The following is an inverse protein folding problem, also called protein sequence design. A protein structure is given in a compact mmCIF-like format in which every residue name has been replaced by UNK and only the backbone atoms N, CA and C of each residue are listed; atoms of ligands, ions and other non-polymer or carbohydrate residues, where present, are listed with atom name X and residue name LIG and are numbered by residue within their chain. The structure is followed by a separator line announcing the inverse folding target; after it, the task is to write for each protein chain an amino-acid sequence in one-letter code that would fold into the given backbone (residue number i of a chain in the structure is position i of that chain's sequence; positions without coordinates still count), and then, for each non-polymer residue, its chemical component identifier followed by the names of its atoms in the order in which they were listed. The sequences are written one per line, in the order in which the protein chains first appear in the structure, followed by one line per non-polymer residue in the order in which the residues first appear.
data_IF_386881517171
#
_entry.id   IF_386881517171
#
_cell.length_a   1.000
_cell.length_b   1.000
_cell.length_c   1.000
_cell.angle_alpha   90.00
_cell.angle_beta   90.00
_cell.angle_gamma   90.00
#
_symmetry.space_group_name_H-M   'P 1'
#
loop_
_entity.id
_entity.type
_entity.pdbx_description
1 polymer ?
#
# COMPACT_ATOMS: atom_id res chain seq x y z
N UNK A 1 -51.89 -41.78 -20.88
CA UNK A 1 -51.88 -41.02 -20.98
C UNK A 1 -50.25 -40.28 -21.32
N UNK A 2 -49.75 -40.94 -22.24
CA UNK A 2 -49.21 -41.29 -23.36
C UNK A 2 -48.72 -40.40 -24.19
N UNK A 3 -47.82 -40.03 -25.00
CA UNK A 3 -46.94 -40.38 -25.70
C UNK A 3 -47.02 -39.23 -27.21
N UNK A 4 -46.14 -39.15 -27.80
CA UNK A 4 -44.82 -39.51 -27.84
C UNK A 4 -44.20 -39.66 -29.34
N UNK A 5 -43.19 -39.32 -29.48
CA UNK A 5 -42.01 -39.32 -30.89
C UNK A 5 -42.70 -38.78 -32.14
N UNK A 6 -41.86 -37.71 -32.63
CA UNK A 6 -41.30 -38.47 -33.82
C UNK A 6 -40.24 -37.36 -34.71
N UNK A 7 -38.91 -37.73 -34.92
CA UNK A 7 -37.85 -36.73 -35.94
C UNK A 7 -38.52 -36.71 -37.22
N UNK A 8 -38.49 -35.91 -38.65
CA UNK A 8 -36.91 -36.22 -38.91
C UNK A 8 -36.38 -34.44 -39.91
N UNK A 9 -35.53 -34.36 -40.20
CA UNK A 9 -34.56 -33.38 -41.38
C UNK A 9 -35.37 -32.94 -42.57
N UNK A 10 -35.00 -31.74 -43.22
CA UNK A 10 -34.11 -31.98 -44.07
C UNK A 10 -33.49 -30.23 -44.63
N UNK A 11 -32.27 -29.84 -44.10
CA UNK A 11 -31.73 -28.80 -45.18
C UNK A 11 -32.51 -27.86 -46.20
N UNK A 12 -32.26 -26.69 -46.39
CA UNK A 12 -31.21 -26.10 -47.25
C UNK A 12 -30.75 -24.65 -47.47
N UNK A 13 -29.58 -24.18 -47.31
CA UNK A 13 -28.97 -22.74 -47.84
C UNK A 13 -28.96 -21.64 -46.85
N UNK A 14 -27.64 -20.68 -47.34
CA UNK A 14 -27.25 -19.53 -46.46
C UNK A 14 -26.50 -19.24 -47.59
N UNK A 15 -25.87 -17.58 -48.05
CA UNK A 15 -25.38 -16.92 -46.86
C UNK A 15 -26.61 -15.07 -46.89
N UNK A 16 -26.25 -14.60 -46.06
CA UNK A 16 -24.81 -13.50 -46.22
C UNK A 16 -24.91 -12.40 -44.91
N UNK A 17 -23.99 -11.42 -44.83
CA UNK A 17 -23.83 -10.90 -43.79
C UNK A 17 -23.94 -9.26 -44.21
N UNK A 18 -23.64 -7.56 -43.55
CA UNK A 18 -22.86 -7.72 -43.01
C UNK A 18 -22.84 -6.46 -42.37
N UNK A 19 -22.83 -5.86 -41.25
CA UNK A 19 -21.90 -4.89 -40.53
C UNK A 19 -22.04 -3.15 -40.95
N UNK A 20 -22.53 -2.60 -39.72
CA UNK A 20 -22.09 -1.70 -39.29
C UNK A 20 -21.51 0.08 -39.68
N UNK A 21 -21.56 1.25 -38.39
CA UNK A 21 -20.82 1.86 -38.20
C UNK A 21 -21.27 3.49 -38.79
N UNK A 22 -20.55 4.25 -37.94
CA UNK A 22 -21.15 5.88 -37.98
C UNK A 22 -20.19 6.74 -38.75
N UNK A 23 -20.18 8.18 -39.46
CA UNK A 23 -19.31 8.92 -38.98
C UNK A 23 -19.88 10.31 -38.82
N UNK A 24 -19.10 11.28 -39.15
CA UNK A 24 -19.13 12.99 -38.51
C UNK A 24 -18.09 13.75 -39.25
N UNK A 25 -18.86 14.98 -39.13
CA UNK A 25 -17.93 16.39 -38.84
C UNK A 25 -18.15 17.31 -40.96
N UNK A 26 -17.83 18.36 -40.88
CA UNK A 26 -17.73 19.38 -41.77
C UNK A 26 -18.46 19.69 -42.58
N UNK A 27 -18.60 21.01 -42.95
CA UNK A 27 -17.88 22.41 -42.80
C UNK A 27 -19.09 23.61 -43.51
N UNK A 28 -18.55 24.58 -43.03
CA UNK A 28 -18.94 26.08 -43.54
C UNK A 28 -18.37 26.47 -44.94
N UNK A 29 -19.68 27.71 -45.52
CA UNK A 29 -19.17 28.93 -46.54
C UNK A 29 -18.52 30.44 -45.53
N UNK A 30 -18.37 31.05 -46.31
CA UNK A 30 -17.72 32.35 -45.67
C UNK A 30 -18.59 33.72 -46.77
N UNK A 31 -17.86 34.73 -46.77
CA UNK A 31 -18.34 35.85 -47.51
C UNK A 31 -19.39 36.71 -47.08
N UNK A 32 -19.55 38.24 -46.46
CA UNK A 32 -18.42 39.67 -47.15
C UNK A 32 -18.44 41.21 -46.63
N UNK A 33 -17.79 41.99 -46.58
CA UNK A 33 -17.66 43.21 -46.31
C UNK A 33 -19.34 44.18 -46.03
N UNK A 34 -18.90 44.81 -45.34
CA UNK A 34 -17.35 46.23 -44.84
C UNK A 34 -17.69 47.52 -45.21
N UNK A 35 -18.16 48.47 -43.88
CA UNK A 35 -17.86 49.89 -44.32
C UNK A 35 -18.42 50.73 -42.99
N UNK A 36 -17.88 51.67 -42.78
CA UNK A 36 -18.18 53.17 -41.72
C UNK A 36 -18.01 54.18 -42.46
N UNK A 37 -18.15 55.36 -41.65
CA UNK A 37 -19.71 56.06 -40.68
C UNK A 37 -20.30 56.81 -41.51
N UNK A 38 -20.84 57.66 -40.72
CA UNK A 38 -20.76 58.86 -39.85
C UNK A 38 -21.17 59.56 -38.53
N UNK A 39 -21.10 60.61 -37.87
CA UNK A 39 -20.68 60.85 -36.63
C UNK A 39 -20.80 63.18 -37.07
N UNK A 40 -21.54 63.48 -36.01
CA UNK A 40 -22.84 63.04 -35.29
C UNK A 40 -24.00 64.54 -35.57
N UNK A 41 -25.16 63.96 -34.60
CA UNK A 41 -25.96 65.22 -34.43
C UNK A 41 -26.11 64.83 -33.32
N UNK A 42 -26.29 66.61 -32.62
CA UNK A 42 -26.68 66.32 -30.72
C UNK A 42 -28.16 67.11 -30.59
N UNK A 43 -27.80 68.18 -29.21
CA UNK A 43 -28.95 69.25 -28.99
C UNK A 43 -30.43 68.58 -28.18
N UNK A 44 -30.08 68.74 -26.31
CA UNK A 44 -31.01 68.81 -25.81
C UNK A 44 -32.13 67.74 -25.11
N UNK A 45 -31.27 67.29 -24.39
CA UNK A 45 -32.06 67.24 -22.97
C UNK A 45 -33.45 67.46 -22.66
N UNK A 46 -34.24 65.71 -22.71
CA UNK A 46 -35.56 65.86 -21.88
C UNK A 46 -35.23 65.18 -20.48
N UNK A 47 -35.93 65.84 -19.54
CA UNK A 47 -35.87 65.37 -18.15
C UNK A 47 -36.64 63.53 -17.50
N UNK A 48 -35.84 62.97 -16.96
CA UNK A 48 -36.21 61.86 -16.50
C UNK A 48 -35.21 61.18 -15.52
N UNK A 49 -35.32 60.94 -14.85
CA UNK A 49 -33.95 60.42 -13.61
C UNK A 49 -34.25 58.88 -13.70
N UNK A 50 -32.91 58.33 -13.47
CA UNK A 50 -32.29 57.22 -13.93
C UNK A 50 -32.73 56.75 -12.84
N UNK A 51 -32.56 55.38 -12.43
CA UNK A 51 -32.50 54.46 -10.82
C UNK A 51 -31.19 54.55 -10.73
N UNK A 52 -30.51 55.04 -9.22
CA UNK A 52 -29.78 54.67 -8.65
C UNK A 52 -29.44 53.08 -8.52
N UNK A 53 -27.78 52.64 -9.08
CA UNK A 53 -27.73 51.21 -8.78
C UNK A 53 -27.35 50.67 -7.75
N UNK A 54 -27.89 50.14 -6.88
CA UNK A 54 -27.54 49.89 -5.63
C UNK A 54 -26.59 48.42 -5.25
N UNK A 55 -25.41 49.36 -5.24
CA UNK A 55 -24.64 47.92 -5.21
C UNK A 55 -24.69 46.75 -4.91
N UNK A 56 -24.33 45.27 -5.81
CA UNK A 56 -25.25 44.12 -5.12
C UNK A 56 -23.74 43.45 -4.17
N UNK A 57 -24.14 43.21 -3.20
CA UNK A 57 -23.19 42.65 -1.84
C UNK A 57 -22.73 41.43 -2.46
N UNK A 58 -21.75 41.37 -2.94
CA UNK A 58 -21.14 40.55 -3.25
C UNK A 58 -20.87 39.13 -2.12
N UNK A 59 -21.27 37.88 -2.86
CA UNK A 59 -21.30 36.56 -1.73
C UNK A 59 -20.28 36.64 -0.79
N UNK A 60 -20.03 35.73 0.16
CA UNK A 60 -19.73 35.37 1.18
C UNK A 60 -17.91 34.45 0.59
N UNK A 61 -18.51 33.82 -0.73
CA UNK A 61 -17.93 32.75 -1.09
C UNK A 61 -16.74 33.56 -2.36
N UNK A 62 -17.55 34.99 -2.66
CA UNK A 62 -16.32 35.38 -3.66
C UNK A 62 -15.27 36.36 -3.24
N UNK A 63 -15.76 36.84 -1.75
CA UNK A 63 -15.20 37.84 -0.53
C UNK A 63 -14.14 36.49 -0.12
N UNK A 64 -14.26 35.13 0.03
CA UNK A 64 -13.49 33.98 0.55
C UNK A 64 -12.14 33.80 -0.90
N UNK A 65 -12.78 34.07 -2.12
CA UNK A 65 -11.81 33.65 -3.65
C UNK A 65 -10.73 35.13 -3.28
N UNK A 66 -11.61 36.05 -3.00
CA UNK A 66 -10.47 37.56 -3.21
C UNK A 66 -9.37 37.51 -1.89
N UNK A 67 -9.73 36.77 -1.05
CA UNK A 67 -8.89 36.75 0.47
C UNK A 67 -7.47 35.43 0.11
N UNK A 68 -8.24 34.58 -1.08
CA UNK A 68 -7.44 33.35 -1.19
C UNK A 68 -6.51 34.07 -2.15
N UNK A 69 -6.83 34.60 -3.21
CA UNK A 69 -5.94 35.27 -3.96
C UNK A 69 -4.79 36.21 -3.36
N UNK A 70 -5.41 37.18 -2.72
CA UNK A 70 -4.51 38.01 -1.81
C UNK A 70 -3.13 37.08 -0.82
N UNK A 71 -4.09 36.11 -0.75
CA UNK A 71 -3.13 35.16 0.49
C UNK A 71 -2.01 33.99 0.02
N UNK A 72 -2.49 33.52 -1.28
CA UNK A 72 -1.45 32.69 -2.31
C UNK A 72 0.01 33.28 -2.74
N UNK A 73 0.51 34.21 -2.27
CA UNK A 73 1.78 34.63 -2.00
C UNK A 73 2.58 33.55 -1.21
N UNK A 74 2.57 32.22 -2.12
CA UNK A 74 3.06 31.55 -1.66
C UNK A 74 4.64 31.50 -2.40
N UNK A 75 5.71 31.83 -1.90
CA UNK A 75 6.97 31.56 -2.33
C UNK A 75 7.47 30.50 -2.33
N UNK A 76 7.50 29.63 -3.19
CA UNK A 76 8.11 28.15 -3.06
C UNK A 76 9.43 27.90 -2.64
N UNK A 77 9.77 27.72 -1.36
CA UNK A 77 11.56 27.98 -0.79
C UNK A 77 11.78 26.91 -1.50
N UNK A 78 13.14 27.32 -1.99
CA UNK A 78 14.31 26.50 -2.83
C UNK A 78 13.76 24.87 -3.03
N UNK A 79 12.79 24.55 -4.41
CA UNK A 79 13.05 23.12 -4.46
C UNK A 79 14.10 22.69 -4.70
N UNK A 80 14.90 22.01 -4.20
CA UNK A 80 16.25 21.43 -3.96
C UNK A 80 16.14 19.92 -4.61
N UNK A 81 15.45 19.80 -5.91
CA UNK A 81 15.24 18.45 -6.88
C UNK A 81 16.91 18.13 -6.32
N UNK A 82 16.91 16.87 -5.78
CA UNK A 82 17.94 15.83 -5.56
C UNK A 82 17.93 14.86 -7.04
N UNK A 83 18.75 15.94 -8.00
CA UNK A 83 19.02 15.64 -9.54
C UNK A 83 19.80 14.10 -9.25
N UNK A 84 19.84 13.20 -8.85
CA UNK A 84 20.37 12.11 -8.35
C UNK A 84 20.79 11.15 -10.01
N UNK A 85 21.00 11.87 -11.23
CA UNK A 85 20.27 10.86 -12.23
C UNK A 85 21.25 9.74 -12.27
N UNK A 86 22.38 9.71 -12.46
CA UNK A 86 22.97 8.31 -11.91
C UNK A 86 22.57 7.34 -10.92
N UNK A 87 21.83 7.48 -9.74
CA UNK A 87 21.35 6.78 -8.81
C UNK A 87 20.08 6.34 -9.31
N UNK A 88 19.19 7.55 -10.10
CA UNK A 88 17.92 7.19 -10.43
C UNK A 88 17.90 6.59 -11.37
N UNK A 89 18.90 6.70 -12.85
CA UNK A 89 18.35 5.87 -14.10
C UNK A 89 19.46 4.71 -13.93
N UNK A 90 20.29 4.29 -12.77
CA UNK A 90 20.64 2.78 -11.88
C UNK A 90 19.20 2.09 -11.41
N UNK A 91 18.90 3.09 -11.01
CA UNK A 91 17.11 2.74 -10.12
C UNK A 91 15.90 2.04 -11.68
N UNK A 92 15.88 2.90 -12.20
CA UNK A 92 15.12 2.43 -13.36
C UNK A 92 15.67 0.95 -14.63
N UNK A 93 16.91 1.22 -14.80
CA UNK A 93 17.82 0.10 -15.31
C UNK A 93 17.42 -1.43 -14.81
N UNK A 94 17.92 -0.86 -13.26
CA UNK A 94 17.29 -2.27 -12.19
C UNK A 94 15.70 -2.81 -12.56
N UNK A 95 14.95 -1.89 -11.80
CA UNK A 95 13.46 -1.83 -12.44
C UNK A 95 12.94 -2.48 -13.41
N UNK A 96 13.65 -2.19 -14.75
CA UNK A 96 13.12 -2.53 -15.87
C UNK A 96 13.65 -3.33 -16.71
N UNK A 97 15.07 -3.79 -16.51
CA UNK A 97 15.88 -3.79 -17.59
C UNK A 97 16.61 -4.77 -17.08
N UNK A 98 16.63 -5.65 -15.61
CA UNK A 98 17.06 -6.78 -15.32
C UNK A 98 17.57 -8.09 -16.30
N UNK A 99 16.29 -8.47 -16.35
CA UNK A 99 15.98 -9.52 -17.30
C UNK A 99 17.00 -8.80 -18.61
N UNK A 100 16.25 -8.13 -19.71
CA UNK A 100 17.27 -7.31 -20.89
C UNK A 100 18.93 -7.20 -20.69
N UNK A 101 19.38 -6.80 -19.83
CA UNK A 101 20.77 -6.81 -18.93
C UNK A 101 21.49 -8.19 -19.06
N UNK A 102 20.57 -8.94 -18.48
CA UNK A 102 21.57 -10.04 -17.67
C UNK A 102 20.97 -11.28 -19.39
N UNK A 103 20.22 -11.44 -20.28
CA UNK A 103 19.78 -11.64 -21.30
C UNK A 103 21.33 -10.93 -22.28
N UNK A 104 21.63 -9.85 -22.43
CA UNK A 104 22.39 -9.06 -23.18
C UNK A 104 23.71 -9.40 -22.81
N UNK A 105 24.06 -9.70 -21.62
CA UNK A 105 25.43 -10.49 -20.81
C UNK A 105 25.49 -11.39 -21.33
N UNK A 106 24.51 -12.52 -21.26
CA UNK A 106 24.41 -13.93 -21.30
C UNK A 106 25.16 -14.11 -22.94
N UNK A 107 24.43 -13.46 -23.69
CA UNK A 107 24.71 -12.86 -25.13
C UNK A 107 25.95 -12.65 -25.61
N UNK A 108 26.54 -11.25 -25.07
CA UNK A 108 27.94 -11.03 -25.14
C UNK A 108 29.09 -12.61 -24.44
N UNK A 109 28.48 -13.14 -23.19
CA UNK A 109 29.23 -13.95 -22.83
C UNK A 109 29.94 -15.61 -23.52
N UNK A 110 27.99 -15.28 -24.13
CA UNK A 110 28.05 -16.42 -25.55
C UNK A 110 28.56 -16.24 -26.99
N UNK A 111 28.55 -14.92 -27.08
CA UNK A 111 29.80 -14.40 -28.36
C UNK A 111 31.42 -14.37 -27.87
N UNK A 112 31.61 -14.46 -26.62
CA UNK A 112 32.89 -14.37 -26.44
C UNK A 112 33.27 -15.82 -26.31
N UNK A 113 32.64 -16.57 -26.21
CA UNK A 113 32.87 -18.26 -25.52
C UNK A 113 32.79 -19.32 -27.01
N UNK A 114 31.86 -19.22 -28.04
CA UNK A 114 31.36 -19.85 -29.21
C UNK A 114 32.73 -19.84 -30.02
N UNK A 115 33.29 -18.32 -30.05
CA UNK A 115 35.11 -18.16 -31.27
C UNK A 115 35.59 -19.18 -30.51
N UNK A 116 36.07 -19.12 -29.57
CA UNK A 116 37.24 -19.67 -28.42
C UNK A 116 37.32 -20.71 -28.96
N UNK A 117 35.56 -21.54 -28.54
CA UNK A 117 35.66 -23.32 -28.24
C UNK A 117 35.32 -23.20 -29.78
N UNK A 118 34.93 -22.87 -30.58
CA UNK A 118 35.03 -23.56 -32.09
C UNK A 118 36.65 -23.42 -32.77
N UNK A 119 36.95 -22.64 -32.21
CA UNK A 119 38.66 -22.48 -32.79
C UNK A 119 39.47 -23.76 -31.97
N UNK A 120 39.01 -23.80 -30.66
CA UNK A 120 39.93 -25.19 -29.72
C UNK A 120 38.96 -26.80 -30.19
N UNK A 121 37.77 -26.43 -30.85
CA UNK A 121 37.35 -27.55 -31.48
C UNK A 121 38.30 -27.90 -33.09
N UNK A 122 38.21 -26.86 -33.72
CA UNK A 122 38.88 -27.09 -35.03
C UNK A 122 40.27 -27.93 -34.79
N UNK A 123 41.30 -27.01 -34.16
CA UNK A 123 42.19 -27.65 -34.09
C UNK A 123 42.65 -29.08 -33.19
N UNK A 124 41.51 -28.81 -32.37
CA UNK A 124 41.52 -30.31 -31.56
C UNK A 124 41.32 -31.90 -32.69
N UNK A 125 40.53 -31.24 -34.00
CA UNK A 125 40.06 -31.94 -34.85
C UNK A 125 40.86 -32.14 -36.02
N UNK A 126 41.98 -31.28 -36.21
CA UNK A 126 42.80 -31.19 -37.22
C UNK A 126 44.33 -31.79 -36.55
N UNK A 127 44.27 -33.55 -35.55
CA UNK A 127 44.99 -33.97 -35.77
C UNK A 127 45.96 -33.47 -34.75
N UNK A 128 46.26 -34.34 -33.25
CA UNK A 128 47.24 -34.09 -32.53
C UNK A 128 48.28 -33.53 -32.88
N UNK A 129 48.91 -34.49 -33.41
CA UNK A 129 49.95 -33.49 -33.94
C UNK A 129 49.97 -32.24 -34.56
N UNK A 130 49.30 -31.70 -35.42
CA UNK A 130 49.41 -30.26 -35.51
C UNK A 130 49.58 -28.94 -34.38
N UNK A 131 48.89 -29.42 -33.71
CA UNK A 131 49.13 -28.47 -32.00
C UNK A 131 50.58 -28.64 -31.28
N UNK A 132 51.11 -29.85 -31.45
CA UNK A 132 52.09 -30.03 -30.94
C UNK A 132 53.33 -29.20 -32.32
N UNK A 133 53.46 -29.42 -33.52
CA UNK A 133 54.06 -29.09 -34.15
C UNK A 133 54.27 -27.17 -34.38
N UNK A 134 52.81 -26.71 -34.10
CA UNK A 134 52.33 -25.00 -34.09
C UNK A 134 53.49 -24.84 -32.42
N UNK A 135 53.39 -25.75 -31.34
CA UNK A 135 53.80 -24.76 -29.97
C UNK A 135 55.54 -25.58 -30.44
N UNK A 136 56.02 -26.30 -31.08
CA UNK A 136 57.45 -26.59 -31.12
C UNK A 136 58.41 -25.66 -31.96
N UNK A 137 57.32 -24.79 -33.34
CA UNK A 137 58.24 -23.98 -34.29
C UNK A 137 57.91 -22.46 -33.89
N UNK A 138 56.60 -22.14 -33.13
CA UNK A 138 56.22 -21.40 -32.40
C UNK A 138 57.56 -20.85 -31.07
N UNK A 139 58.21 -19.91 -31.31
CA UNK A 139 59.08 -19.04 -29.92
C UNK A 139 58.44 -18.94 -29.04
N UNK A 140 58.89 -19.53 -27.99
CA UNK A 140 57.81 -19.70 -26.74
C UNK A 140 57.13 -18.25 -26.42
N UNK A 141 57.40 -16.70 -26.86
CA UNK A 141 56.53 -15.88 -26.68
C UNK A 141 55.61 -15.51 -27.60
N UNK A 142 55.78 -16.01 -28.82
CA UNK A 142 54.60 -16.26 -29.59
C UNK A 142 53.57 -17.47 -29.47
N UNK A 143 53.80 -18.00 -28.78
CA UNK A 143 52.68 -19.25 -27.53
C UNK A 143 52.29 -18.39 -26.37
N UNK A 144 52.94 -18.11 -26.11
CA UNK A 144 52.56 -17.14 -24.55
C UNK A 144 51.98 -15.86 -24.98
N UNK A 145 51.49 -15.64 -26.22
CA UNK A 145 50.97 -14.15 -26.59
C UNK A 145 49.53 -14.81 -27.24
N UNK A 146 49.65 -15.81 -27.80
CA UNK A 146 48.12 -16.10 -28.40
C UNK A 146 47.60 -17.42 -26.93
N UNK A 147 47.90 -17.61 -25.78
CA UNK A 147 47.46 -17.71 -24.84
C UNK A 147 47.22 -17.08 -23.66
N UNK A 148 47.99 -15.15 -23.71
CA UNK A 148 47.17 -14.47 -23.68
C UNK A 148 46.58 -13.89 -23.52
N UNK A 149 46.32 -13.81 -25.49
CA UNK A 149 44.89 -13.31 -26.14
C UNK A 149 43.82 -13.95 -25.75
N UNK A 150 44.04 -15.43 -25.68
CA UNK A 150 42.73 -16.26 -25.79
C UNK A 150 42.60 -16.14 -23.84
N UNK A 151 43.20 -15.84 -22.77
CA UNK A 151 42.33 -15.58 -22.03
C UNK A 151 42.27 -14.15 -21.70
N UNK A 152 41.95 -13.58 -22.60
CA UNK A 152 41.94 -11.76 -22.48
C UNK A 152 40.32 -11.49 -22.23
N UNK A 153 39.51 -12.22 -22.66
CA UNK A 153 37.84 -12.55 -22.41
C UNK A 153 37.51 -13.09 -20.90
N UNK A 154 38.21 -13.11 -19.82
CA UNK A 154 38.21 -13.99 -18.69
C UNK A 154 37.72 -12.85 -18.22
N UNK A 155 38.93 -11.48 -18.00
CA UNK A 155 38.35 -10.47 -17.27
C UNK A 155 37.27 -10.03 -17.68
N UNK A 156 36.68 -9.51 -18.56
CA UNK A 156 35.68 -9.07 -18.95
C UNK A 156 34.16 -9.99 -18.78
N UNK A 157 34.27 -11.16 -19.14
CA UNK A 157 33.37 -12.10 -18.65
C UNK A 157 33.31 -12.25 -16.54
N UNK A 158 33.97 -12.23 -16.46
CA UNK A 158 34.19 -12.21 -14.76
C UNK A 158 33.74 -10.90 -13.79
N UNK A 159 34.46 -9.34 -14.63
CA UNK A 159 33.81 -8.57 -14.46
C UNK A 159 32.31 -8.27 -15.26
N UNK A 160 31.66 -8.76 -15.90
CA UNK A 160 30.12 -9.12 -16.54
C UNK A 160 29.16 -9.72 -15.04
N UNK A 161 29.93 -10.56 -14.94
CA UNK A 161 29.28 -11.98 -13.92
C UNK A 161 29.37 -11.11 -12.32
N UNK A 162 30.71 -10.61 -12.15
CA UNK A 162 30.52 -9.71 -10.92
C UNK A 162 29.45 -8.94 -11.09
N UNK A 163 29.39 -8.01 -11.38
CA UNK A 163 28.59 -6.87 -12.01
C UNK A 163 27.40 -7.48 -11.84
N UNK A 164 26.99 -8.74 -12.88
CA UNK A 164 24.93 -8.96 -12.41
C UNK A 164 25.14 -9.47 -11.46
N UNK A 165 25.92 -10.14 -10.53
CA UNK A 165 25.60 -11.05 -9.26
C UNK A 165 25.54 -9.28 -8.08
N UNK A 166 26.20 -8.55 -8.15
CA UNK A 166 26.16 -7.32 -7.20
C UNK A 166 24.75 -6.74 -7.71
N UNK A 167 24.05 -6.54 -9.12
CA UNK A 167 22.88 -6.11 -9.09
C UNK A 167 21.64 -7.24 -8.44
N UNK A 168 22.16 -8.39 -8.96
CA UNK A 168 20.87 -9.14 -8.24
C UNK A 168 20.63 -9.83 -6.95
N UNK A 169 21.89 -9.06 -5.82
CA UNK A 169 21.67 -9.00 -4.81
C UNK A 169 20.28 -8.24 -4.44
N UNK A 170 19.51 -9.19 -3.78
CA UNK A 170 18.34 -8.25 -2.94
C UNK A 170 18.74 -7.81 -1.74
N UNK A 171 18.33 -6.93 -1.07
CA UNK A 171 19.21 -6.60 0.02
C UNK A 171 18.02 -6.93 1.16
N UNK A 172 18.72 -7.49 1.71
CA UNK A 172 18.10 -7.80 2.92
C UNK A 172 17.74 -7.01 3.99
N UNK A 173 16.42 -7.08 4.36
CA UNK A 173 15.48 -6.07 5.16
C UNK A 173 15.59 -6.91 6.49
N UNK A 174 15.79 -5.80 7.23
CA UNK A 174 15.93 -5.89 8.95
C UNK A 174 14.72 -5.37 9.73
N UNK A 175 13.98 -6.31 10.61
CA UNK A 175 13.27 -5.45 11.95
C UNK A 175 14.51 -4.60 12.93
N UNK A 176 14.69 -3.50 12.92
CA UNK A 176 15.29 -3.06 14.16
C UNK A 176 14.81 -2.68 15.74
N UNK A 177 13.52 -2.48 15.43
CA UNK A 177 12.97 -2.85 16.70
C UNK A 177 11.26 -2.45 16.26
N UNK A 178 10.58 -2.41 16.95
CA UNK A 178 8.93 -2.23 17.20
C UNK A 178 8.25 -2.11 18.32
N UNK A 179 7.46 -1.16 18.53
CA UNK A 179 6.70 -0.58 19.36
C UNK A 179 5.06 -0.93 19.29
N UNK A 180 4.39 -0.99 20.37
CA UNK A 180 3.07 -1.64 19.89
C UNK A 180 2.59 -0.07 21.14
N UNK A 181 0.98 -0.12 20.61
CA UNK A 181 -0.25 0.83 21.58
C UNK A 181 0.07 -0.03 22.93
N UNK A 182 0.37 1.23 23.54
CA UNK A 182 0.45 0.81 25.41
C UNK A 182 -0.84 1.52 25.32
N UNK A 183 -2.21 1.00 25.91
CA UNK A 183 -3.62 2.27 26.13
C UNK A 183 -3.30 2.44 27.41
N UNK A 184 -3.85 3.93 27.26
CA UNK A 184 -4.28 4.55 28.73
C UNK A 184 -5.35 3.60 29.86
N UNK A 185 -5.12 3.76 30.93
CA UNK A 185 -5.51 3.47 31.92
C UNK A 185 -7.36 2.94 31.67
N UNK A 186 -7.42 4.37 31.85
CA UNK A 186 -8.99 4.83 31.12
C UNK A 186 -9.40 4.49 29.92
N UNK A 187 -8.85 3.56 29.24
CA UNK A 187 -9.35 3.33 28.04
C UNK A 187 -9.58 1.85 28.19
N UNK A 188 -8.86 1.01 29.08
CA UNK A 188 -9.21 -0.32 29.46
C UNK A 188 -10.46 -0.70 29.94
N UNK A 189 -11.60 -1.13 29.28
CA UNK A 189 -12.78 -1.81 29.48
C UNK A 189 -12.83 -3.18 29.69
N UNK A 190 -13.78 -3.78 30.68
CA UNK A 190 -14.31 -5.15 31.06
C UNK A 190 -15.15 -5.72 29.95
N UNK A 191 -15.09 -6.88 29.93
CA UNK A 191 -16.27 -7.24 29.00
C UNK A 191 -18.15 -6.52 29.75
N UNK A 192 -18.39 -6.54 31.04
CA UNK A 192 -19.47 -5.75 31.87
C UNK A 192 -19.87 -4.29 31.52
N UNK A 193 -18.39 -3.79 31.64
CA UNK A 193 -18.65 -3.03 30.88
C UNK A 193 -18.91 -2.22 29.61
N UNK A 194 -18.25 -2.97 28.80
CA UNK A 194 -18.71 -2.73 27.07
C UNK A 194 -20.03 -2.91 26.90
N UNK A 195 -20.62 -4.14 27.78
CA UNK A 195 -22.27 -4.58 27.53
C UNK A 195 -22.87 -3.06 28.09
N UNK A 196 -22.36 -2.45 29.33
CA UNK A 196 -23.28 -1.28 29.66
C UNK A 196 -22.73 -0.37 28.85
N UNK A 197 -21.86 0.05 28.19
CA UNK A 197 -21.35 1.68 26.86
C UNK A 197 -22.17 0.92 25.85
N UNK A 198 -22.36 -0.45 25.67
CA UNK A 198 -22.91 -0.57 24.26
C UNK A 198 -24.82 -0.59 24.58
N UNK A 199 -25.46 -0.77 26.08
CA UNK A 199 -26.72 -0.54 26.11
C UNK A 199 -26.91 1.15 25.90
N UNK A 200 -25.81 2.00 26.30
CA UNK A 200 -26.11 3.56 26.43
C UNK A 200 -26.08 4.06 25.12
N UNK A 201 -24.86 3.69 24.13
CA UNK A 201 -24.51 4.33 23.02
C UNK A 201 -25.78 4.07 21.93
N UNK A 202 -26.50 2.91 22.22
CA UNK A 202 -27.33 2.58 21.23
C UNK A 202 -28.70 2.69 21.76
N UNK A 203 -29.17 3.14 23.38
CA UNK A 203 -30.27 3.81 23.94
C UNK A 203 -31.19 3.61 23.14
N UNK A 204 -31.22 4.15 22.22
CA UNK A 204 -32.50 4.34 21.28
C UNK A 204 -32.74 3.77 19.81
N UNK A 205 -31.64 2.89 19.61
CA UNK A 205 -31.37 1.86 18.44
C UNK A 205 -31.14 0.06 18.96
N UNK A 206 -30.70 -0.39 19.82
CA UNK A 206 -30.54 -1.56 19.93
C UNK A 206 -32.06 -1.99 21.12
N UNK A 207 -32.54 -3.21 20.17
CA UNK A 207 -33.47 -4.16 21.37
C UNK A 207 -32.79 -5.11 22.30
N UNK A 208 -33.39 -5.29 23.53
CA UNK A 208 -32.80 -6.07 24.28
C UNK A 208 -32.41 -7.66 23.72
N UNK A 209 -33.05 -7.84 22.61
CA UNK A 209 -31.83 -9.33 21.96
C UNK A 209 -31.07 -8.92 21.22
N UNK A 210 -30.69 -7.78 20.73
CA UNK A 210 -29.53 -7.49 20.03
C UNK A 210 -28.46 -7.40 20.99
N UNK A 211 -28.63 -6.38 22.62
CA UNK A 211 -27.66 -6.32 23.36
C UNK A 211 -27.39 -7.81 24.03
N UNK A 212 -28.02 -8.75 24.15
CA UNK A 212 -28.11 -10.23 24.57
C UNK A 212 -27.49 -10.94 23.45
N UNK A 213 -27.26 -10.64 22.37
CA UNK A 213 -26.43 -11.19 21.10
C UNK A 213 -25.22 -10.72 21.11
N UNK A 214 -25.20 -9.90 21.61
CA UNK A 214 -23.67 -9.08 21.46
C UNK A 214 -23.02 -9.46 22.74
N UNK A 215 -24.10 -9.79 24.44
CA UNK A 215 -23.07 -10.17 25.23
C UNK A 215 -22.59 -11.82 25.24
N UNK A 216 -23.61 -12.41 24.34
CA UNK A 216 -23.63 -14.26 24.18
C UNK A 216 -21.84 -14.25 23.63
N UNK A 217 -21.63 -13.35 22.34
CA UNK A 217 -20.56 -13.38 21.39
C UNK A 217 -19.51 -12.44 22.03
N UNK A 218 -19.65 -11.46 22.94
CA UNK A 218 -18.30 -11.18 24.04
C UNK A 218 -18.04 -12.05 24.98
N UNK A 219 -19.10 -12.97 25.29
CA UNK A 219 -18.10 -14.46 26.01
C UNK A 219 -17.44 -14.82 25.30
N UNK A 220 -17.53 -15.29 24.20
CA UNK A 220 -17.17 -16.41 22.98
C UNK A 220 -16.36 -15.74 22.34
N UNK A 221 -15.93 -14.38 22.22
CA UNK A 221 -14.72 -13.47 21.83
C UNK A 221 -13.71 -13.82 21.93
N UNK A 222 -13.24 -14.60 22.89
CA UNK A 222 -11.49 -14.64 23.64
C UNK A 222 -11.16 -13.55 23.39
N UNK A 223 -11.40 -12.22 23.31
CA UNK A 223 -11.29 -11.01 24.31
C UNK A 223 -11.11 -10.88 25.61
N UNK A 224 -10.35 -10.37 26.24
CA UNK A 224 -9.88 -10.27 27.99
C UNK A 224 -11.18 -9.08 28.82
N UNK A 225 -10.66 -9.32 30.01
CA UNK A 225 -11.50 -8.58 30.74
C UNK A 225 -10.81 -7.22 31.07
N UNK A 226 -9.68 -6.48 29.75
CA UNK A 226 -9.27 -5.81 30.10
C UNK A 226 -8.85 -5.37 28.67
N UNK A 227 -9.69 -3.96 27.78
CA UNK A 227 -9.58 -4.15 26.04
C UNK A 227 -9.96 -2.32 25.33
N UNK A 228 -8.97 -1.96 24.96
CA UNK A 228 -8.97 -0.53 24.76
C UNK A 228 -9.87 -0.26 24.07
N UNK A 229 -10.77 0.90 24.37
CA UNK A 229 -11.43 1.70 23.65
C UNK A 229 -11.33 3.06 23.68
N UNK A 230 -11.51 3.79 22.80
CA UNK A 230 -11.56 5.35 22.71
C UNK A 230 -12.54 5.91 23.27
N UNK A 231 -11.69 7.51 23.64
CA UNK A 231 -12.29 8.01 24.42
C UNK A 231 -13.87 8.72 23.80
N UNK A 232 -14.00 8.95 22.48
CA UNK A 232 -15.58 8.71 21.73
C UNK A 232 -16.33 8.13 22.39
N UNK A 233 -15.89 7.06 22.14
CA UNK A 233 -16.85 5.38 22.75
C UNK A 233 -17.12 5.45 24.33
N UNK A 234 -16.15 5.50 25.08
CA UNK A 234 -16.36 5.44 26.34
C UNK A 234 -16.70 6.72 27.67
N UNK A 235 -17.38 7.88 26.68
CA UNK A 235 -18.19 8.27 27.27
C UNK A 235 -19.81 8.10 27.27
N UNK A 236 -20.11 6.68 26.74
CA UNK A 236 -21.20 6.39 26.91
C UNK A 236 -21.21 5.29 28.14
N UNK A 237 -20.04 4.97 28.98
CA UNK A 237 -20.55 4.16 30.54
C UNK A 237 -20.54 5.71 31.38
N UNK A 238 -20.42 7.18 31.10
CA UNK A 238 -21.30 8.09 31.70
C UNK A 238 -22.65 8.40 31.36
N UNK A 239 -23.34 7.84 30.22
CA UNK A 239 -24.73 7.98 30.14
C UNK A 239 -24.51 9.26 28.91
N UNK A 240 -23.30 9.37 28.29
CA UNK A 240 -23.20 10.85 26.97
C UNK A 240 -23.16 10.27 26.06
N UNK A 241 -23.96 10.44 24.56
CA UNK A 241 -24.16 9.83 23.51
C UNK A 241 -23.01 10.23 23.16
N UNK A 242 -22.62 8.82 21.94
CA UNK A 242 -21.13 8.98 21.18
C UNK A 242 -20.63 9.93 20.41
N UNK A 243 -19.17 10.28 20.65
CA UNK A 243 -18.20 11.22 19.79
C UNK A 243 -18.27 10.58 18.50
N UNK A 244 -18.76 10.98 17.54
CA UNK A 244 -18.60 10.18 16.02
C UNK A 244 -17.89 11.37 15.13
N UNK A 245 -17.33 12.85 15.78
CA UNK A 245 -17.18 13.55 14.77
C UNK A 245 -15.79 13.33 14.76
N UNK A 246 -15.40 14.04 13.52
CA UNK A 246 -13.83 14.13 12.98
C UNK A 246 -12.84 14.35 13.71
N UNK A 247 -12.82 15.17 14.66
CA UNK A 247 -12.19 15.45 15.87
C UNK A 247 -11.87 14.19 16.83
N UNK A 248 -12.88 13.71 17.20
CA UNK A 248 -12.63 12.38 18.54
C UNK A 248 -12.14 11.28 17.52
N UNK A 249 -11.88 11.40 16.57
CA UNK A 249 -11.05 9.91 15.20
C UNK A 249 -9.81 10.69 15.07
N UNK A 250 -9.36 12.08 14.99
CA UNK A 250 -8.00 12.50 14.77
C UNK A 250 -7.20 12.55 16.23
N UNK A 251 -8.20 12.75 17.15
CA UNK A 251 -7.53 12.35 18.62
C UNK A 251 -7.28 11.45 18.66
N UNK A 252 -8.23 9.73 18.92
CA UNK A 252 -8.03 8.53 18.52
C UNK A 252 -6.29 8.61 17.89
N UNK A 253 -6.73 8.76 16.31
CA UNK A 253 -5.77 8.79 15.38
C UNK A 253 -4.20 9.57 16.30
N UNK A 254 -4.10 10.34 16.81
CA UNK A 254 -3.04 11.40 17.14
C UNK A 254 -2.70 10.41 18.44
N UNK A 255 -3.04 10.37 19.26
CA UNK A 255 -2.93 9.49 20.34
C UNK A 255 -2.39 8.13 19.87
N UNK A 256 -2.77 7.07 19.31
CA UNK A 256 -2.45 5.71 18.83
C UNK A 256 -1.06 5.58 17.89
N UNK A 257 -1.14 6.39 16.96
CA UNK A 257 -0.04 6.57 16.48
C UNK A 257 0.96 7.24 17.15
N UNK A 258 1.28 8.40 17.54
CA UNK A 258 2.02 9.51 18.58
C UNK A 258 2.86 8.44 19.11
N UNK A 259 1.99 8.20 19.84
CA UNK A 259 2.36 7.00 21.20
C UNK A 259 3.11 5.81 20.81
N UNK A 260 2.81 5.19 19.36
CA UNK A 260 3.89 4.02 19.06
C UNK A 260 4.85 4.58 17.96
N UNK A 261 4.93 5.84 17.59
CA UNK A 261 6.12 6.28 16.90
C UNK A 261 7.23 6.50 17.84
N UNK A 262 7.06 7.91 19.64
CA UNK A 262 7.45 8.06 20.23
C UNK A 262 8.11 6.61 20.69
N UNK A 263 7.32 6.12 21.09
CA UNK A 263 8.14 4.67 21.95
C UNK A 263 9.38 3.75 20.71
N UNK A 264 8.79 3.94 19.30
CA UNK A 264 9.62 2.90 18.80
C UNK A 264 10.90 4.18 18.56
N UNK A 265 10.84 5.48 18.48
CA UNK A 265 11.99 6.33 18.51
C UNK A 265 12.95 6.89 19.29
N UNK A 266 12.23 6.48 20.75
CA UNK A 266 12.98 6.21 21.75
C UNK A 266 13.87 5.15 22.37
N UNK A 267 12.68 4.19 21.83
CA UNK A 267 13.62 2.84 21.48
C UNK A 267 14.49 2.27 20.96
N UNK A 268 14.55 3.14 19.79
CA UNK A 268 16.11 2.94 18.58
C UNK A 268 16.90 4.26 18.68
N UNK A 269 16.36 4.97 19.16
CA UNK A 269 17.49 6.05 19.04
C UNK A 269 17.74 6.55 17.87
N UNK A 270 16.77 6.38 16.56
CA UNK A 270 16.36 7.20 15.23
C UNK A 270 16.02 8.76 15.36
N UNK A 271 16.51 9.20 14.77
CA UNK A 271 15.75 10.43 14.56
C UNK A 271 14.56 10.67 13.47
N UNK A 272 13.76 10.85 13.39
CA UNK A 272 12.80 11.23 12.73
C UNK A 272 13.15 11.33 11.32
N UNK A 273 13.85 12.52 11.67
CA UNK A 273 14.57 13.03 10.22
C UNK A 273 15.20 11.73 9.52
N UNK A 274 15.73 10.80 10.17
CA UNK A 274 16.61 9.79 9.55
C UNK A 274 15.92 9.14 8.37
N UNK A 275 14.46 8.67 8.31
CA UNK A 275 13.04 7.90 8.02
C UNK A 275 13.14 8.66 6.58
N UNK A 276 13.19 7.13 5.67
CA UNK A 276 12.96 7.73 4.29
C UNK A 276 11.88 7.47 3.62
N UNK A 277 10.93 6.11 4.40
CA UNK A 277 9.73 5.92 4.12
C UNK A 277 8.98 5.80 4.96
N UNK A 278 7.45 6.45 5.22
CA UNK A 278 6.64 5.96 6.49
C UNK A 278 5.08 5.72 5.87
N UNK A 279 5.11 4.18 6.28
CA UNK A 279 3.68 3.82 5.49
C UNK A 279 3.05 3.61 6.82
N UNK A 280 1.74 4.22 6.54
CA UNK A 280 0.50 4.30 7.71
C UNK A 280 -0.79 3.35 7.32
N UNK A 281 -1.23 2.46 7.63
CA UNK A 281 -2.20 1.78 7.54
C UNK A 281 -3.52 1.90 8.88
N UNK A 282 -4.48 2.31 8.15
CA UNK A 282 -6.21 2.35 8.75
C UNK A 282 -7.22 2.07 7.73
N UNK A 283 -8.29 1.00 8.29
CA UNK A 283 -9.13 0.92 7.20
C UNK A 283 -10.03 1.72 7.05
N UNK A 284 -10.53 1.96 8.39
CA UNK A 284 -12.02 2.86 8.93
C UNK A 284 -11.89 4.00 9.43
N UNK A 285 -10.65 4.77 8.86
CA UNK A 285 -10.37 6.15 9.16
C UNK A 285 -9.22 6.82 7.84
N UNK A 286 -9.52 6.92 6.57
CA UNK A 286 -8.27 7.86 5.85
C UNK A 286 -9.18 9.17 5.95
N UNK A 287 -8.20 10.26 6.91
CA UNK A 287 -8.88 11.48 6.72
C UNK A 287 -8.11 12.32 5.54
N UNK A 288 -8.60 13.76 5.04
CA UNK A 288 -7.76 14.49 4.29
C UNK A 288 -7.34 15.83 5.52
N UNK A 289 -5.94 15.92 5.71
CA UNK A 289 -4.50 16.23 5.54
C UNK A 289 -4.96 14.28 6.26
N UNK A 290 -4.27 13.12 5.40
CA UNK A 290 -3.50 11.99 5.94
C UNK A 290 -2.93 11.58 7.54
N UNK A 291 -3.21 10.57 7.65
CA UNK A 291 -2.78 10.08 8.95
C UNK A 291 -0.93 10.39 8.72
N UNK A 292 -0.54 9.97 7.49
CA UNK A 292 0.86 10.41 7.31
C UNK A 292 1.14 11.47 7.37
N UNK A 293 0.41 12.52 6.95
CA UNK A 293 0.87 13.81 7.24
C UNK A 293 1.08 14.63 8.44
N UNK A 294 -0.47 13.81 9.14
CA UNK A 294 -0.34 14.30 10.62
C UNK A 294 0.68 13.69 11.51
N UNK A 295 1.44 12.68 11.19
CA UNK A 295 2.52 12.36 11.86
C UNK A 295 3.81 12.44 11.25
N UNK A 296 3.94 12.63 9.75
CA UNK A 296 4.89 13.66 9.02
C UNK A 296 5.63 14.92 9.68
N UNK A 297 4.37 15.79 9.99
CA UNK A 297 4.04 17.38 10.73
C UNK A 297 4.41 17.35 11.98
N UNK A 298 3.84 16.55 13.00
CA UNK A 298 4.53 16.33 14.36
C UNK A 298 5.72 15.75 14.91
N UNK A 299 6.17 14.87 14.02
CA UNK A 299 7.29 14.51 14.76
C UNK A 299 9.00 15.55 13.44
N UNK A 300 8.22 16.60 13.02
CA UNK A 300 8.98 17.35 11.92
C UNK A 300 10.14 16.57 10.91
N UNK A 301 9.64 15.21 10.55
CA UNK A 301 9.90 14.70 9.38
C UNK A 301 10.74 15.78 8.47
N UNK A 302 11.64 14.88 7.19
CA UNK A 302 12.42 15.75 6.03
C UNK A 302 11.13 16.10 5.23
N UNK A 303 11.35 17.15 4.39
CA UNK A 303 10.38 17.65 3.61
C UNK A 303 10.29 16.23 2.16
N UNK A 304 11.03 15.58 2.21
CA UNK A 304 11.26 14.40 1.24
C UNK A 304 10.94 13.01 1.61
N UNK A 305 10.41 13.12 2.98
CA UNK A 305 10.32 12.09 3.20
C UNK A 305 9.08 11.09 2.45
N UNK A 306 8.86 10.06 2.18
CA UNK A 306 8.07 9.46 1.22
C UNK A 306 7.01 9.03 1.86
N UNK A 307 6.06 9.16 1.96
CA UNK A 307 4.56 9.07 2.78
C UNK A 307 3.22 7.89 1.62
N UNK A 308 2.99 6.98 2.76
CA UNK A 308 2.25 5.78 1.79
C UNK A 308 0.90 5.67 2.90
N UNK A 309 0.08 6.08 2.65
CA UNK A 309 -1.74 6.34 3.65
C UNK A 309 -2.68 4.95 2.94
N UNK A 310 -2.50 3.82 3.40
CA UNK A 310 -2.91 2.72 3.13
C UNK A 310 -4.28 2.65 3.77
N UNK A 311 -5.68 2.29 3.16
CA UNK A 311 -6.79 1.81 3.97
C UNK A 311 -7.81 1.16 3.19
N UNK A 312 -8.95 0.71 3.74
CA UNK A 312 -9.83 -0.11 2.90
C UNK A 312 -9.44 -1.81 2.54
N UNK A 313 -8.09 -2.16 3.40
CA UNK A 313 -7.08 -3.47 3.81
C UNK A 313 -7.70 -4.50 4.46
N UNK A 314 -8.54 -3.85 5.71
CA UNK A 314 -8.93 -4.33 6.79
C UNK A 314 -7.45 -5.03 7.06
N UNK A 315 -8.19 -6.59 8.34
CA UNK A 315 -7.07 -6.95 8.67
C UNK A 315 -5.80 -7.33 8.11
N UNK A 316 -6.10 -7.37 6.82
CA UNK A 316 -4.37 -7.82 6.33
C UNK A 316 -3.57 -6.74 5.91
N UNK A 317 -4.02 -5.34 5.91
CA UNK A 317 -3.58 -4.29 6.00
C UNK A 317 -1.87 -3.77 6.57
N UNK A 318 -1.47 -4.84 7.54
CA UNK A 318 0.05 -4.92 8.07
C UNK A 318 1.23 -5.15 7.29
N UNK A 319 0.29 -6.17 6.50
CA UNK A 319 1.36 -7.71 5.73
C UNK A 319 1.55 -6.68 4.49
N UNK A 320 0.47 -5.90 3.63
CA UNK A 320 0.70 -5.27 2.84
C UNK A 320 1.80 -4.00 2.56
N UNK A 321 1.37 -3.56 4.30
CA UNK A 321 2.37 -2.17 4.65
C UNK A 321 3.76 -2.73 4.58
N UNK A 322 4.04 -3.91 5.22
CA UNK A 322 5.32 -4.58 5.33
C UNK A 322 6.14 -5.04 3.83
N UNK A 323 5.11 -5.91 2.96
CA UNK A 323 5.56 -5.72 1.69
C UNK A 323 5.90 -4.73 0.62
N UNK A 324 4.97 -3.28 0.79
CA UNK A 324 5.55 -2.21 0.54
C UNK A 324 6.69 -1.77 1.34
N UNK A 325 7.03 -1.85 2.50
CA UNK A 325 8.09 -1.39 3.27
C UNK A 325 9.57 -2.22 2.31
N UNK A 326 9.61 -3.21 2.08
CA UNK A 326 10.04 -4.40 1.86
C UNK A 326 10.57 -4.02 0.48
N UNK A 327 9.48 -4.12 -0.66
CA UNK A 327 9.93 -3.35 -2.14
C UNK A 327 10.57 -2.58 -1.89
N UNK A 328 10.46 -1.12 -1.19
CA UNK A 328 11.08 0.64 -1.07
C UNK A 328 12.39 0.12 -0.88
N UNK A 329 12.68 -0.77 0.39
CA UNK A 329 14.40 -0.55 0.74
C UNK A 329 14.92 -1.85 -0.17
N UNK A 330 14.42 -2.91 -0.63
CA UNK A 330 15.00 -3.42 -1.23
C UNK A 330 15.57 -2.93 -2.55
N UNK A 331 14.98 -1.71 -3.01
CA UNK A 331 15.10 -0.64 -4.38
C UNK A 331 15.90 0.58 -3.84
N UNK A 332 15.70 1.03 -2.36
CA UNK A 332 16.65 2.64 -2.16
C UNK A 332 17.60 1.99 -1.27
N UNK A 333 19.02 2.18 -1.44
CA UNK A 333 20.20 1.80 -0.73
C UNK A 333 20.32 2.63 0.71
N UNK A 334 20.72 2.06 1.78
CA UNK A 334 20.96 2.61 3.21
C UNK A 334 19.66 3.43 3.59
N UNK A 335 18.75 2.98 3.63
CA UNK A 335 17.20 3.68 3.58
C UNK A 335 17.04 3.44 5.16
N UNK A 336 15.99 3.94 5.48
CA UNK A 336 15.11 3.33 6.93
C UNK A 336 13.42 3.51 6.46
N UNK A 337 12.49 2.86 6.43
CA UNK A 337 11.50 2.79 6.53
C UNK A 337 10.44 2.25 7.82
N UNK A 338 9.24 2.83 8.21
CA UNK A 338 8.89 2.85 9.49
C UNK A 338 7.02 2.61 8.36
N UNK A 339 6.65 1.51 9.17
CA UNK A 339 5.46 1.09 9.28
C UNK A 339 4.76 1.55 10.16
N UNK A 340 3.66 1.53 10.50
CA UNK A 340 2.73 1.85 11.57
C UNK A 340 1.08 1.31 11.00
N UNK A 341 0.73 0.95 11.86
CA UNK A 341 -0.40 -0.36 11.56
C UNK A 341 -1.66 0.25 12.89
N UNK A 342 -2.67 0.66 12.47
CA UNK A 342 -3.62 1.24 13.39
C UNK A 342 -5.12 1.14 13.12
N UNK A 343 -6.07 0.47 14.00
CA UNK A 343 -7.27 0.70 13.53
C UNK A 343 -7.85 1.40 14.46
N UNK A 344 -8.93 2.49 13.80
CA UNK A 344 -9.81 3.38 14.84
C UNK A 344 -11.29 3.38 14.76
N UNK A 345 -11.46 3.17 15.97
CA UNK A 345 -13.47 2.38 16.15
C UNK A 345 -13.95 3.33 16.36
N UNK A 346 -13.42 4.62 17.07
CA UNK A 346 -14.44 6.08 17.19
C UNK A 346 -15.54 6.50 16.36
N UNK A 347 -15.46 6.00 15.41
CA UNK A 347 -16.30 6.61 14.56
C UNK A 347 -16.95 5.30 13.96
N UNK A 348 -16.69 3.78 14.53
CA UNK A 348 -17.21 2.38 13.70
C UNK A 348 -17.84 1.62 14.43
N UNK A 349 -18.77 2.68 15.55
CA UNK A 349 -19.85 1.47 16.05
C UNK A 349 -21.34 1.34 15.33
N UNK A 350 -21.25 0.03 15.41
CA UNK A 350 -22.75 0.16 14.50
C UNK A 350 -24.16 -0.02 15.26
N UNK A 351 -24.78 1.23 14.75
CA UNK A 351 -26.11 1.16 15.67
C UNK A 351 -27.30 0.29 15.10
N UNK A 352 -27.29 -0.31 14.41
CA UNK A 352 -28.50 -1.05 13.77
C UNK A 352 -28.87 -2.62 14.24
N UNK A 353 -29.33 -3.75 13.78
CA UNK A 353 -29.44 -4.48 14.21
C UNK A 353 -29.41 -6.00 13.40
N UNK A 354 -28.78 -5.29 11.80
CA UNK A 354 -27.96 -6.78 11.34
C UNK A 354 -27.04 -7.90 12.48
N UNK A 355 -27.28 -8.69 12.11
CA UNK A 355 -26.43 -9.30 13.49
C UNK A 355 -25.04 -9.86 13.00
N UNK A 356 -24.92 -9.61 11.53
CA UNK A 356 -23.42 -9.84 10.94
C UNK A 356 -22.56 -8.59 11.04
N UNK A 357 -23.18 -7.58 11.71
CA UNK A 357 -22.00 -6.13 11.67
C UNK A 357 -22.48 -5.82 13.43
N UNK A 358 -23.53 -6.24 14.11
CA UNK A 358 -23.11 -6.55 15.68
C UNK A 358 -22.05 -7.36 16.06
N UNK A 359 -21.12 -8.10 15.04
CA UNK A 359 -20.10 -8.81 15.73
C UNK A 359 -18.64 -7.89 15.80
N UNK A 360 -18.64 -6.39 15.10
CA UNK A 360 -17.61 -5.65 14.93
C UNK A 360 -17.90 -4.84 16.07
N UNK A 361 -18.93 -4.64 16.69
CA UNK A 361 -19.32 -4.00 18.20
C UNK A 361 -18.56 -5.08 19.34
N UNK A 362 -18.31 -6.64 19.29
CA UNK A 362 -17.78 -7.21 20.07
C UNK A 362 -16.27 -7.44 19.98
N UNK A 363 -15.79 -7.75 18.66
CA UNK A 363 -14.48 -7.65 18.04
C UNK A 363 -13.78 -6.80 17.74
N UNK A 364 -13.93 -5.70 17.48
CA UNK A 364 -13.21 -4.68 17.52
C UNK A 364 -12.41 -3.58 18.67
N UNK A 365 -10.96 -3.43 18.81
CA UNK A 365 -10.61 -2.47 19.73
C UNK A 365 -10.00 -1.41 19.26
N UNK A 366 -9.35 -0.39 19.63
CA UNK A 366 -8.58 0.52 19.89
C UNK A 366 -7.33 -0.33 19.70
N UNK A 367 -6.27 0.50 18.69
CA UNK A 367 -4.82 -0.40 18.70
C UNK A 367 -3.95 -0.10 17.81
N UNK A 368 -2.89 -0.49 17.66
CA UNK A 368 -1.43 0.31 17.09
C UNK A 368 -0.19 -0.41 17.33
N UNK A 369 0.37 -0.50 16.30
CA UNK A 369 1.97 -1.06 16.46
C UNK A 369 2.55 -0.12 15.15
N UNK A 370 4.05 0.62 15.64
CA UNK A 370 4.85 1.03 14.59
C UNK A 370 6.14 -0.30 14.81
N UNK A 371 6.70 -0.24 13.38
CA UNK A 371 7.87 -1.45 12.83
C UNK A 371 8.86 -0.52 12.50
N UNK A 372 10.46 -0.89 13.24
CA UNK A 372 11.14 0.05 11.92
C UNK A 372 12.09 -1.05 11.80
N UNK A 373 12.33 -1.17 9.70
CA UNK A 373 12.38 -1.70 8.87
C UNK A 373 14.04 -1.18 8.36
N UNK A 374 14.99 -1.43 8.07
CA UNK A 374 16.04 -0.95 7.49
C UNK A 374 16.84 -1.90 6.54
N UNK A 375 17.89 -1.51 5.89
CA UNK A 375 19.17 -2.34 4.91
C UNK A 375 19.84 -1.35 5.71
N UNK A 376 20.13 -0.31 5.83
CA UNK A 376 20.98 0.56 6.40
C UNK A 376 22.79 -0.92 7.30
N UNK A 377 23.81 -0.78 6.42
CA UNK A 377 24.49 -1.94 6.97
C UNK A 377 24.86 -1.27 8.48
N UNK A 378 25.35 -0.27 8.48
CA UNK A 378 25.41 0.22 10.32
C UNK A 378 24.36 -0.18 11.36
N UNK A 379 23.24 -0.60 10.91
CA UNK A 379 22.01 -0.69 11.78
C UNK A 379 22.17 -2.50 12.25
N UNK A 380 22.76 -3.22 11.11
CA UNK A 380 22.09 -4.46 10.98
C UNK A 380 22.20 -5.42 12.68
N UNK A 381 23.98 -5.04 13.37
CA UNK A 381 24.33 -5.55 14.41
C UNK A 381 23.26 -4.91 15.38
N UNK A 382 22.35 -4.42 15.40
CA UNK A 382 21.38 -3.88 16.22
C UNK A 382 19.76 -4.60 16.11
N UNK A 383 19.76 -5.01 15.22
CA UNK A 383 18.60 -5.41 14.44
C UNK A 383 18.22 -7.05 15.23
N UNK A 384 16.52 -6.47 15.78
CA UNK A 384 16.04 -7.86 16.66
C UNK A 384 16.03 -9.13 15.48
N UNK A 385 15.48 -8.84 14.11
CA UNK A 385 14.98 -9.93 12.80
C UNK A 385 15.60 -9.44 11.90
N UNK A 386 15.58 -10.46 10.89
CA UNK A 386 15.99 -10.17 9.31
C UNK A 386 14.71 -11.08 8.64
N UNK A 387 14.03 -10.27 7.91
CA UNK A 387 12.97 -10.55 7.11
C UNK A 387 13.57 -11.52 6.21
N UNK A 388 13.10 -12.84 6.15
CA UNK A 388 13.70 -14.08 5.42
C UNK A 388 12.66 -14.18 4.01
N UNK A 389 11.13 -14.38 4.54
CA UNK A 389 10.19 -14.54 3.10
C UNK A 389 8.92 -13.66 3.75
N UNK A 390 8.29 -13.19 2.87
CA UNK A 390 7.00 -12.28 2.91
C UNK A 390 5.93 -13.13 1.51
N UNK A 391 5.19 -13.57 1.91
CA UNK A 391 4.17 -14.41 0.81
C UNK A 391 3.07 -14.02 1.35
N UNK A 392 2.85 -13.07 -0.12
CA UNK A 392 1.14 -12.75 0.03
C UNK A 392 0.32 -13.50 -1.23
N UNK A 393 -0.84 -13.89 -0.87
CA UNK A 393 -1.91 -14.18 -1.49
C UNK A 393 -3.14 -13.29 -1.37
N UNK A 394 -4.28 -13.02 -2.73
CA UNK A 394 -4.95 -12.21 -2.89
C UNK A 394 -5.78 -12.93 -3.16
N UNK A 395 -6.81 -13.23 -2.66
CA UNK A 395 -8.12 -14.44 -3.26
C UNK A 395 -8.84 -13.25 -3.93
N UNK A 396 -9.23 -13.87 -5.02
CA UNK A 396 -10.41 -12.55 -6.24
C UNK A 396 -11.47 -13.11 -6.64
N UNK A 397 -12.19 -14.12 -5.83
CA UNK A 397 -13.56 -14.61 -5.83
C UNK A 397 -14.31 -13.94 -5.09
N UNK A 398 -15.98 -13.95 -5.68
CA UNK A 398 -16.95 -13.09 -4.72
C UNK A 398 -16.97 -13.52 -3.28
N UNK A 399 -16.80 -15.11 -2.89
CA UNK A 399 -16.83 -15.34 -1.32
C UNK A 399 -15.81 -14.67 -0.73
N UNK A 400 -14.58 -14.63 -1.44
CA UNK A 400 -13.54 -13.25 -0.66
C UNK A 400 -13.60 -12.19 -1.02
N UNK A 401 -14.22 -11.75 -2.00
CA UNK A 401 -15.21 -10.25 -1.74
C UNK A 401 -15.88 -9.94 -0.74
N UNK A 402 -16.99 -10.30 -0.61
CA UNK A 402 -17.93 -10.44 0.26
C UNK A 402 -17.90 -11.06 2.12
N UNK A 403 -16.61 -11.21 2.18
CA UNK A 403 -16.88 -11.49 3.42
C UNK A 403 -16.01 -10.54 4.56
N UNK A 404 -15.82 -9.80 3.85
CA UNK A 404 -15.90 -8.31 5.10
C UNK A 404 -16.02 -7.19 4.24
N UNK A 405 -17.18 -6.78 4.32
CA UNK A 405 -17.60 -5.75 3.68
C UNK A 405 -18.28 -4.57 4.42
N UNK A 406 -17.85 -3.27 3.99
CA UNK A 406 -18.48 -1.99 4.82
C UNK A 406 -19.49 -1.41 3.82
N UNK A 407 -20.68 -1.78 4.22
CA UNK A 407 -22.11 -1.20 3.65
C UNK A 407 -22.98 -0.52 4.79
N UNK A 408 -24.32 -0.02 4.10
CA UNK A 408 -25.20 0.13 4.72
C UNK A 408 -26.39 -0.86 5.36
N UNK A 409 -27.31 -0.90 6.40
CA UNK A 409 -28.02 -2.08 5.82
C UNK A 409 -29.34 -1.33 5.34
N UNK A 410 -30.43 -1.89 5.90
CA UNK A 410 -31.85 -1.76 5.27
C UNK A 410 -32.27 -0.24 6.06
N UNK A 411 -31.53 -0.05 6.92
CA UNK A 411 -32.12 1.52 7.56
C UNK A 411 -30.98 2.55 7.09
N UNK A 412 -30.27 2.61 6.21
CA UNK A 412 -29.25 3.68 6.14
C UNK A 412 -27.95 3.24 7.11
N UNK A 413 -28.37 2.62 7.93
CA UNK A 413 -26.76 2.46 9.30
C UNK A 413 -25.58 1.97 8.60
N UNK A 414 -24.16 2.73 8.34
CA UNK A 414 -23.11 2.19 8.15
C UNK A 414 -22.37 1.34 9.34
N UNK A 415 -22.50 0.17 8.54
CA UNK A 415 -21.55 -1.07 9.54
C UNK A 415 -20.21 -1.95 8.72
N UNK A 416 -19.73 -2.97 9.06
CA UNK A 416 -18.95 -3.75 8.14
C UNK A 416 -19.59 -5.42 8.81
N UNK A 417 -19.89 -5.57 7.38
CA UNK A 417 -20.92 -6.89 7.31
C UNK A 417 -19.72 -7.96 7.45
N UNK A 418 -19.74 -8.92 8.62
CA UNK A 418 -18.82 -9.91 8.63
C UNK A 418 -19.62 -11.46 7.98
N UNK A 419 -19.06 -12.20 7.18
CA UNK A 419 -19.68 -13.58 6.34
C UNK A 419 -19.12 -14.52 7.36
N UNK A 420 -19.98 -15.50 7.24
CA UNK A 420 -19.59 -17.25 8.28
C UNK A 420 -18.80 -17.50 6.86
N UNK A 421 -18.73 -17.23 5.64
CA UNK A 421 -17.28 -17.79 4.76
C UNK A 421 -15.79 -17.23 5.81
N UNK A 422 -15.63 -16.38 5.96
CA UNK A 422 -14.41 -15.95 6.68
C UNK A 422 -13.82 -16.86 7.47
N UNK A 423 -14.65 -17.56 8.60
CA UNK A 423 -14.21 -18.41 9.19
C UNK A 423 -14.03 -19.92 9.09
N UNK A 424 -14.28 -20.01 7.74
CA UNK A 424 -14.16 -21.16 6.97
C UNK A 424 -12.98 -21.10 6.30
N UNK A 425 -12.81 -20.60 5.48
CA UNK A 425 -11.52 -19.89 5.02
C UNK A 425 -10.45 -19.73 5.35
N UNK A 426 -10.52 -18.84 6.68
CA UNK A 426 -8.88 -18.64 7.37
C UNK A 426 -8.80 -20.00 7.86
N UNK A 427 -9.65 -20.87 8.62
CA UNK A 427 -9.14 -22.36 8.75
C UNK A 427 -8.70 -23.03 7.67
N UNK A 428 -8.90 -23.44 6.57
CA UNK A 428 -8.32 -23.50 4.89
C UNK A 428 -7.14 -23.65 4.74
N UNK A 429 -7.19 -21.99 4.96
CA UNK A 429 -5.78 -21.52 4.00
C UNK A 429 -5.01 -21.65 5.23
N UNK A 430 -5.29 -21.65 6.52
CA UNK A 430 -4.13 -22.08 7.48
C UNK A 430 -3.54 -23.67 6.79
N UNK A 431 -4.36 -24.92 6.87
CA UNK A 431 -4.26 -25.83 6.59
C UNK A 431 -3.60 -26.43 5.35
N UNK A 432 -3.38 -25.34 3.99
CA UNK A 432 -2.99 -25.36 2.94
C UNK A 432 -1.53 -24.64 3.02
N UNK A 433 -1.09 -24.13 4.11
CA UNK A 433 -0.12 -23.67 4.15
C UNK A 433 1.22 -24.20 4.32
N UNK A 434 0.89 -25.81 5.51
CA UNK A 434 1.67 -26.97 6.20
C UNK A 434 1.94 -27.63 4.93
N UNK A 435 1.83 -27.84 3.76
CA UNK A 435 2.93 -28.31 2.97
C UNK A 435 3.77 -27.85 2.49
N UNK A 436 3.54 -26.15 2.98
CA UNK A 436 5.76 -25.59 3.01
C UNK A 436 5.91 -25.66 4.18
N UNK A 437 7.31 -25.84 4.34
CA UNK A 437 7.74 -25.42 5.81
C UNK A 437 7.43 -23.55 5.95
N UNK A 438 6.72 -22.85 5.65
CA UNK A 438 6.19 -22.11 6.71
C UNK A 438 5.62 -22.50 7.93
N UNK A 439 6.69 -21.67 8.94
CA UNK A 439 6.79 -21.84 10.58
C UNK A 439 5.44 -20.90 10.77
N UNK A 440 4.34 -21.47 10.72
CA UNK A 440 3.39 -21.25 11.37
C UNK A 440 3.14 -21.21 12.70
N UNK A 441 3.73 -20.08 13.60
CA UNK A 441 4.31 -20.41 14.78
C UNK A 441 3.21 -20.66 15.86
N UNK A 442 3.10 -21.81 16.06
CA UNK A 442 2.26 -22.35 17.21
C UNK A 442 2.57 -23.06 18.44
N UNK A 443 3.15 -21.72 18.98
CA UNK A 443 3.83 -21.39 20.21
C UNK A 443 3.18 -21.88 21.30
N UNK A 444 2.97 -22.68 22.24
CA UNK A 444 2.35 -23.04 23.25
C UNK A 444 2.96 -22.14 24.63
N UNK A 445 1.83 -21.25 25.56
CA UNK A 445 2.46 -20.29 26.05
C UNK A 445 3.22 -20.57 27.43
N UNK A 446 4.31 -19.67 26.91
CA UNK A 446 4.95 -19.33 27.82
C UNK A 446 5.06 -18.00 28.30
N UNK A 447 4.61 -17.06 29.06
CA UNK A 447 4.48 -15.62 29.73
C UNK A 447 3.60 -14.91 28.51
N UNK A 448 3.16 -13.63 29.44
CA UNK A 448 1.69 -13.07 28.83
C UNK A 448 2.16 -12.21 27.39
N UNK A 449 3.23 -11.32 27.73
CA UNK A 449 3.14 -10.30 26.82
C UNK A 449 3.12 -10.50 25.21
N UNK A 450 3.22 -11.93 24.82
CA UNK A 450 3.55 -11.49 23.48
C UNK A 450 2.20 -11.80 22.64
N UNK A 451 0.70 -11.65 22.75
CA UNK A 451 -0.19 -11.08 21.88
C UNK A 451 -0.42 -10.51 20.90
N UNK A 452 -0.38 -9.15 21.16
CA UNK A 452 -0.81 -8.15 20.35
C UNK A 452 0.25 -8.54 19.19
N UNK A 453 1.65 -8.06 19.23
CA UNK A 453 2.51 -8.24 18.02
C UNK A 453 2.39 -9.99 17.50
N UNK A 454 1.52 -10.36 17.25
CA UNK A 454 1.53 -12.19 16.73
C UNK A 454 0.54 -12.29 15.23
N UNK A 455 -0.86 -11.07 15.33
CA UNK A 455 -1.51 -10.74 14.34
C UNK A 455 -0.83 -10.08 13.40
N UNK A 456 -0.20 -9.21 13.55
CA UNK A 456 0.36 -8.36 12.73
C UNK A 456 1.40 -8.98 12.08
N UNK A 457 1.68 -9.91 11.81
CA UNK A 457 2.88 -10.50 11.13
C UNK A 457 2.77 -12.10 10.40
N UNK A 458 1.35 -12.45 10.22
CA UNK A 458 1.18 -13.94 10.00
C UNK A 458 1.10 -13.65 8.66
N UNK A 459 2.08 -14.12 8.10
CA UNK A 459 2.89 -14.04 6.46
C UNK A 459 4.32 -13.85 6.09
N UNK A 460 4.90 -13.34 7.47
CA UNK A 460 6.43 -13.01 7.49
C UNK A 460 7.13 -13.55 8.01
N UNK A 461 7.97 -14.00 7.73
CA UNK A 461 9.06 -14.89 8.56
C UNK A 461 10.43 -13.95 8.82
N UNK A 462 10.17 -14.03 10.16
CA UNK A 462 11.63 -13.10 10.67
C UNK A 462 12.64 -14.13 11.78
N UNK A 463 13.78 -14.42 11.76
CA UNK A 463 14.83 -14.89 11.99
C UNK A 463 15.93 -13.82 12.73
#
# INVERSE_FOLDING_TARGET
MEAGLQHEATLRQRPVASNSTSPAAQRAPSAEQGRDPPVPLGVQNGSGASPKEVPMKRSRSEQVLDRISSALRYEPGDIRVRVSIIRDYIRVLRARYMDTVFKGALIVVAMQLLPSMLRLWLVAGSSFSGLYGAIAEARVLDAVSVLFKELGWLGPTVCTILAALVLRRHRSVYLLDFALFEPPAEWCVSRAEIVLMLKQAGRDSFTPDDVAFMQRLLEKSGTGESTAWPPGILRCLKGEPQDQSMQAARDEAETVICSCLDSLFAKTGINPKEVDFLIINCSLFSPTPSLCAMAANKFKMRSDVRTYNLSGQGCSASLLALDLCSELLQNNPDSIGVVVSTELITRSLYHGHEKSMLLQNTLFRSGGAALLLTNRSRLVARAKYHLRHLVRTQCTDDGSYHSVYECQDETGRAGVRLSKVLAVRSANTTLQSSDTPAHAFAVRPYAPVGLHARSLLAGATFE
#
